data_IF_267877258856
#
_entry.id   IF_267877258856
#
_cell.length_a   1.000
_cell.length_b   1.000
_cell.length_c   1.000
_cell.angle_alpha   90.00
_cell.angle_beta   90.00
_cell.angle_gamma   90.00
#
_symmetry.space_group_name_H-M   'P 1'
#
loop_
_entity.id
_entity.type
_entity.pdbx_description
1 polymer ?
#
# COMPACT_ATOMS: atom_id res chain seq x y z
N UNK A 1 7.97 23.44 -12.75
CA UNK A 1 6.38 23.44 -12.21
C UNK A 1 6.04 22.13 -12.28
N UNK A 2 5.59 21.32 -11.53
CA UNK A 2 5.13 20.43 -11.90
C UNK A 2 3.98 21.00 -12.53
N UNK A 3 3.74 20.65 -14.06
CA UNK A 3 3.21 21.53 -14.76
C UNK A 3 1.51 20.92 -14.55
N UNK A 4 1.05 20.11 -14.04
CA UNK A 4 0.61 19.12 -13.96
C UNK A 4 -0.46 19.32 -12.22
N UNK A 5 0.17 20.37 -11.61
CA UNK A 5 -0.56 21.11 -10.23
C UNK A 5 -1.97 21.51 -10.19
N UNK A 6 -2.78 21.40 -11.65
CA UNK A 6 -4.08 22.39 -11.62
C UNK A 6 -4.58 20.58 -10.63
N UNK A 7 -4.03 19.66 -10.06
CA UNK A 7 -5.10 18.39 -9.36
C UNK A 7 -5.41 17.37 -10.01
N UNK A 8 -5.89 16.84 -10.80
CA UNK A 8 -6.49 15.84 -10.42
C UNK A 8 -7.04 15.02 -9.25
N UNK A 9 -7.78 15.54 -8.77
CA UNK A 9 -8.15 15.69 -7.66
C UNK A 9 -7.77 14.30 -6.94
N UNK A 10 -7.28 12.92 -7.10
CA UNK A 10 -6.68 11.71 -6.95
C UNK A 10 -5.05 11.69 -6.64
N UNK A 11 -4.28 12.68 -7.84
CA UNK A 11 -2.98 12.71 -7.39
C UNK A 11 -2.50 13.75 -6.60
N UNK A 12 -1.88 13.89 -5.31
CA UNK A 12 -1.40 15.27 -4.69
C UNK A 12 -0.19 15.57 -4.61
N UNK A 13 -0.03 16.92 -4.14
CA UNK A 13 1.13 16.84 -3.86
C UNK A 13 1.79 17.97 -4.63
N UNK A 14 2.50 19.06 -4.02
CA UNK A 14 3.01 20.54 -4.62
C UNK A 14 4.54 20.81 -4.13
N UNK A 15 5.02 19.47 -3.98
CA UNK A 15 6.53 19.80 -3.92
C UNK A 15 7.48 20.17 -5.27
N UNK A 16 8.17 21.20 -5.12
CA UNK A 16 9.33 21.47 -6.06
C UNK A 16 10.38 21.59 -5.62
N UNK A 17 11.62 20.66 -6.93
CA UNK A 17 12.75 20.63 -6.68
C UNK A 17 13.51 22.29 -7.40
N UNK A 18 14.22 22.94 -6.49
CA UNK A 18 14.80 23.91 -6.71
C UNK A 18 15.89 23.76 -8.48
N UNK A 19 16.07 24.23 -9.18
CA UNK A 19 16.30 24.33 -10.43
C UNK A 19 18.05 23.74 -10.30
N UNK A 20 18.56 24.57 -9.28
CA UNK A 20 20.01 24.23 -8.64
C UNK A 20 20.78 22.61 -8.57
N UNK A 21 19.02 21.91 -7.86
CA UNK A 21 19.30 20.12 -8.14
C UNK A 21 19.02 19.61 -9.32
N UNK A 22 18.90 19.82 -10.71
CA UNK A 22 18.64 19.36 -11.60
C UNK A 22 19.95 18.70 -12.47
N UNK A 23 19.73 17.49 -13.07
CA UNK A 23 20.92 17.55 -13.97
C UNK A 23 21.68 17.91 -14.91
N UNK A 24 20.32 18.43 -15.40
CA UNK A 24 20.64 19.44 -16.60
C UNK A 24 22.04 20.88 -15.00
N UNK A 25 21.86 21.38 -14.55
CA UNK A 25 22.74 22.54 -13.49
C UNK A 25 23.42 21.70 -12.98
N UNK A 26 24.02 20.18 -12.87
CA UNK A 26 24.84 19.49 -12.40
C UNK A 26 26.07 19.79 -13.53
N UNK A 27 25.09 18.89 -14.89
CA UNK A 27 26.40 18.65 -15.95
C UNK A 27 26.69 19.89 -16.26
N UNK A 28 25.69 21.14 -16.67
CA UNK A 28 26.27 22.74 -17.11
C UNK A 28 27.03 23.14 -15.99
N UNK A 29 26.98 23.31 -14.62
CA UNK A 29 27.37 24.20 -13.96
C UNK A 29 28.48 23.80 -12.99
N UNK A 30 28.25 22.46 -12.54
CA UNK A 30 28.94 21.56 -11.52
C UNK A 30 29.94 20.84 -12.06
N UNK A 31 29.81 19.89 -12.61
CA UNK A 31 30.73 19.35 -13.57
C UNK A 31 31.60 19.37 -14.18
N UNK A 32 31.88 20.59 -14.76
CA UNK A 32 32.58 21.30 -15.60
C UNK A 32 33.83 21.32 -14.73
N UNK A 33 33.85 22.20 -13.58
CA UNK A 33 35.06 22.60 -12.93
C UNK A 33 35.71 21.49 -12.31
N UNK A 34 34.92 20.65 -11.72
CA UNK A 34 35.54 19.10 -11.02
C UNK A 34 36.03 18.65 -11.74
N UNK A 35 35.68 18.25 -13.26
CA UNK A 35 36.32 17.75 -14.02
C UNK A 35 38.21 18.19 -14.62
N UNK A 36 37.96 19.62 -14.63
CA UNK A 36 38.58 20.17 -15.24
C UNK A 36 40.14 20.44 -13.39
N UNK A 37 39.72 20.18 -12.23
CA UNK A 37 40.41 20.28 -11.13
C UNK A 37 41.45 19.40 -10.91
N UNK A 38 41.65 18.13 -10.91
CA UNK A 38 42.94 17.78 -11.38
C UNK A 38 43.72 17.69 -12.11
N UNK A 39 43.51 18.62 -13.28
CA UNK A 39 44.48 18.83 -13.88
C UNK A 39 44.98 20.34 -13.58
N UNK A 40 44.38 21.24 -13.21
CA UNK A 40 45.04 22.76 -12.43
C UNK A 40 45.79 22.34 -11.25
N UNK A 41 45.60 21.45 -10.56
CA UNK A 41 45.97 21.24 -9.16
C UNK A 41 47.38 20.68 -9.65
N UNK A 42 47.74 20.08 -10.73
CA UNK A 42 49.41 19.41 -10.86
C UNK A 42 49.62 20.68 -11.34
N UNK A 43 49.21 21.89 -11.76
CA UNK A 43 49.97 23.24 -12.60
C UNK A 43 50.08 24.44 -11.59
N UNK A 44 48.89 24.22 -10.84
CA UNK A 44 49.45 25.32 -9.82
C UNK A 44 50.69 25.29 -8.82
N UNK A 45 51.10 26.17 -8.65
CA UNK A 45 52.61 26.95 -8.13
C UNK A 45 52.60 26.87 -6.71
N UNK A 46 51.80 26.34 -5.84
CA UNK A 46 51.43 26.10 -4.72
C UNK A 46 51.94 24.73 -4.02
N UNK A 47 52.21 25.26 -2.45
CA UNK A 47 52.19 23.99 -1.28
C UNK A 47 51.89 22.58 -1.77
N UNK A 48 52.57 21.83 -1.90
CA UNK A 48 51.33 20.40 -1.82
C UNK A 48 50.42 20.21 -0.71
N UNK A 49 50.85 20.94 -0.04
CA UNK A 49 50.05 20.74 1.36
C UNK A 49 48.38 21.41 1.33
N UNK A 50 48.72 22.94 0.57
CA UNK A 50 47.51 23.73 0.51
C UNK A 50 46.74 23.29 -0.27
N UNK A 51 47.47 22.51 -1.60
CA UNK A 51 46.81 21.56 -2.72
C UNK A 51 46.08 20.62 -1.94
N UNK A 52 46.02 19.83 -0.79
CA UNK A 52 45.48 18.60 -0.18
C UNK A 52 44.64 19.49 0.56
N UNK A 53 44.67 20.48 1.39
CA UNK A 53 43.72 21.23 2.03
C UNK A 53 42.36 22.05 0.87
N UNK A 54 42.72 22.27 -0.68
CA UNK A 54 41.81 22.65 -1.07
C UNK A 54 41.11 21.58 -1.70
N UNK A 55 41.42 20.59 -2.02
CA UNK A 55 41.00 19.70 -2.62
C UNK A 55 40.06 18.78 -1.45
N UNK A 56 40.25 18.98 0.00
CA UNK A 56 39.57 18.29 0.54
C UNK A 56 38.21 19.33 1.18
N UNK A 57 38.55 20.81 0.84
CA UNK A 57 37.28 21.77 0.83
C UNK A 57 36.58 21.80 -0.05
N UNK A 58 36.52 21.30 -1.68
CA UNK A 58 36.10 21.11 -2.47
C UNK A 58 35.09 19.78 -2.33
N UNK A 59 35.84 18.69 -1.78
CA UNK A 59 34.99 17.86 -1.59
C UNK A 59 34.05 17.48 -0.59
N UNK A 60 34.52 18.60 0.85
CA UNK A 60 33.21 18.82 1.34
C UNK A 60 32.08 19.32 1.01
N UNK A 61 32.48 20.61 0.30
CA UNK A 61 31.23 21.22 -0.85
C UNK A 61 30.74 20.23 -1.83
N UNK A 62 31.36 19.18 -2.54
CA UNK A 62 30.29 18.37 -3.23
C UNK A 62 29.85 17.21 -2.62
N UNK A 63 29.82 16.96 -1.12
CA UNK A 63 29.69 16.22 -0.46
C UNK A 63 28.01 17.29 -0.09
N UNK A 64 28.56 18.22 0.50
CA UNK A 64 27.32 18.65 1.37
C UNK A 64 25.94 18.92 -0.68
N UNK A 65 26.80 19.48 -1.51
CA UNK A 65 25.52 19.78 -2.59
C UNK A 65 24.84 18.31 -3.17
N UNK A 66 25.72 17.08 -3.12
CA UNK A 66 25.10 15.86 -3.18
C UNK A 66 23.72 15.50 -2.11
N UNK A 67 24.27 15.45 -0.81
CA UNK A 67 23.28 15.35 -0.34
C UNK A 67 21.77 16.14 -0.36
N UNK A 68 22.51 17.63 -0.62
CA UNK A 68 20.91 18.45 -0.61
C UNK A 68 20.46 18.08 -2.08
N UNK A 69 20.66 17.80 -3.17
CA UNK A 69 20.08 17.24 -4.31
C UNK A 69 19.99 16.37 -4.26
N UNK A 70 20.06 15.02 -3.56
CA UNK A 70 19.27 13.63 -2.74
C UNK A 70 18.07 14.03 -2.02
N UNK A 71 18.04 15.04 -1.33
CA UNK A 71 17.12 14.91 -0.32
C UNK A 71 15.98 16.04 -1.09
N UNK A 72 16.39 16.57 -1.77
CA UNK A 72 15.19 17.43 -2.62
C UNK A 72 14.29 16.66 -3.70
N UNK A 73 14.70 15.21 -4.24
CA UNK A 73 13.84 14.20 -5.02
C UNK A 73 13.76 13.83 -4.04
N UNK A 74 13.90 12.93 -2.49
CA UNK A 74 13.10 12.22 -2.07
C UNK A 74 11.73 13.23 -1.30
N UNK A 75 12.31 14.47 -1.24
CA UNK A 75 11.28 15.47 -0.73
C UNK A 75 10.33 15.56 -1.73
N UNK A 76 10.41 15.73 -2.85
CA UNK A 76 9.65 15.21 -3.91
C UNK A 76 8.52 14.29 -4.14
N UNK A 77 9.28 12.94 -4.02
CA UNK A 77 8.66 11.79 -4.03
C UNK A 77 7.52 11.57 -2.47
N UNK A 78 8.62 11.90 -1.54
CA UNK A 78 7.56 12.06 -0.24
C UNK A 78 6.05 12.85 -0.27
N UNK A 79 5.85 14.22 -0.98
CA UNK A 79 5.41 15.18 -0.64
C UNK A 79 3.98 14.55 -2.04
N UNK A 80 3.83 13.55 -2.75
CA UNK A 80 3.26 12.92 -3.88
C UNK A 80 2.77 11.83 -3.06
N UNK A 81 1.14 12.20 -3.49
CA UNK A 81 0.16 11.68 -2.87
C UNK A 81 -0.72 10.67 -3.68
N UNK A 82 -1.37 9.44 -3.00
CA UNK A 82 -2.47 9.33 -4.11
C UNK A 82 -3.71 8.97 -3.10
N UNK A 83 -4.63 9.21 -3.26
CA UNK A 83 -6.31 9.43 -2.33
C UNK A 83 -7.29 8.83 -3.09
N UNK A 84 -7.89 8.03 -3.08
CA UNK A 84 -8.83 7.56 -3.68
C UNK A 84 -9.81 6.94 -2.19
N UNK A 85 -11.03 7.77 -1.83
CA UNK A 85 -11.68 6.97 -0.63
C UNK A 85 -13.47 6.86 -1.08
N UNK A 86 -13.36 6.18 -2.88
CA UNK A 86 -14.06 5.12 -3.02
C UNK A 86 -13.83 4.16 -4.52
N UNK A 87 -14.74 3.37 -4.25
CA UNK A 87 -14.25 2.53 -5.19
C UNK A 87 -14.20 3.16 -7.27
N UNK A 88 -15.08 4.24 -6.95
CA UNK A 88 -15.19 4.88 -8.47
C UNK A 88 -13.52 5.64 -8.23
N UNK A 89 -13.51 6.43 -7.69
CA UNK A 89 -12.16 7.19 -7.17
C UNK A 89 -11.04 6.22 -7.74
N UNK A 90 -10.95 4.99 -7.01
CA UNK A 90 -9.68 4.11 -6.85
C UNK A 90 -9.95 3.73 -8.90
N UNK A 91 -11.16 3.16 -8.68
CA UNK A 91 -10.76 2.50 -10.44
C UNK A 91 -9.93 3.79 -11.23
N UNK A 92 -10.74 4.85 -11.42
CA UNK A 92 -10.22 6.15 -11.86
C UNK A 92 -8.90 5.93 -11.49
N UNK A 93 -8.24 6.33 -10.80
CA UNK A 93 -6.72 6.05 -10.24
C UNK A 93 -6.32 4.94 -10.81
N UNK A 94 -6.36 3.85 -10.78
CA UNK A 94 -5.85 2.18 -11.44
C UNK A 94 -5.67 2.61 -12.71
N UNK A 95 -6.97 2.97 -13.72
CA UNK A 95 -6.85 3.45 -14.94
C UNK A 95 -5.60 4.90 -15.28
N UNK A 96 -5.62 5.86 -14.30
CA UNK A 96 -4.64 6.43 -14.67
C UNK A 96 -3.35 6.26 -14.53
N UNK A 97 -2.39 5.33 -13.54
CA UNK A 97 -1.58 4.58 -13.48
C UNK A 97 -1.16 3.71 -14.67
N UNK A 98 -1.72 3.42 -15.14
CA UNK A 98 -1.89 2.33 -16.21
C UNK A 98 -1.31 2.98 -17.53
N UNK A 99 -1.67 4.47 -17.88
CA UNK A 99 -1.39 5.58 -18.58
C UNK A 99 -0.10 5.67 -18.53
N UNK A 100 0.89 6.08 -20.13
CA UNK A 100 2.46 6.15 -20.24
C UNK A 100 2.52 7.65 -19.90
N UNK A 101 1.41 8.70 -19.64
CA UNK A 101 1.90 10.28 -19.39
C UNK A 101 1.16 10.10 -18.16
N UNK A 102 0.68 9.30 -16.99
CA UNK A 102 -0.17 9.83 -15.84
C UNK A 102 0.76 10.59 -14.73
N UNK A 103 0.55 11.24 -13.75
CA UNK A 103 0.84 12.06 -13.01
C UNK A 103 2.22 11.11 -11.99
N UNK A 104 1.51 9.73 -12.25
CA UNK A 104 2.45 8.68 -11.33
C UNK A 104 3.64 8.47 -12.08
N UNK A 105 3.64 8.15 -13.38
CA UNK A 105 4.63 7.79 -14.12
C UNK A 105 5.66 9.28 -14.31
N UNK A 106 4.88 10.21 -14.50
CA UNK A 106 5.56 11.39 -14.58
C UNK A 106 6.33 12.11 -13.40
N UNK A 107 6.00 11.79 -12.45
CA UNK A 107 6.85 11.49 -11.28
C UNK A 107 7.85 10.83 -11.20
N UNK A 108 7.92 9.58 -11.71
CA UNK A 108 9.01 8.63 -11.11
C UNK A 108 9.94 8.93 -12.44
N UNK A 109 9.16 9.25 -13.85
CA UNK A 109 9.82 9.58 -14.69
C UNK A 109 11.24 10.62 -14.56
N UNK A 110 10.47 12.03 -13.91
CA UNK A 110 11.20 13.51 -13.62
C UNK A 110 12.63 12.95 -12.41
N UNK A 111 12.11 11.88 -11.46
CA UNK A 111 13.16 11.62 -10.76
C UNK A 111 14.47 10.83 -11.12
N UNK A 112 14.14 9.69 -12.17
CA UNK A 112 14.96 9.07 -12.95
C UNK A 112 15.75 10.15 -14.01
N UNK A 113 15.31 10.59 -14.93
CA UNK A 113 15.77 11.74 -15.73
C UNK A 113 16.72 12.05 -14.80
N UNK A 114 16.58 12.95 -13.68
CA UNK A 114 17.44 13.68 -12.84
C UNK A 114 17.96 12.78 -11.73
N UNK A 115 18.39 11.45 -11.86
CA UNK A 115 19.06 10.96 -10.57
C UNK A 115 19.99 9.86 -11.00
N UNK A 116 19.44 9.24 -12.37
CA UNK A 116 20.13 8.06 -13.07
C UNK A 116 20.89 8.48 -14.69
N UNK A 117 22.18 8.67 -14.24
CA UNK A 117 22.78 9.20 -15.59
C UNK A 117 24.40 8.74 -14.75
N UNK A 118 25.23 9.34 -16.13
CA UNK A 118 26.47 8.87 -16.00
C UNK A 118 27.37 9.65 -15.57
N UNK A 119 28.52 9.83 -14.51
CA UNK A 119 29.19 10.35 -13.95
C UNK A 119 30.48 10.05 -14.15
N UNK A 120 31.51 11.04 -14.95
CA UNK A 120 32.87 10.79 -14.86
C UNK A 120 33.47 10.17 -13.81
N UNK A 121 34.12 9.09 -13.81
CA UNK A 121 35.34 8.30 -12.18
C UNK A 121 35.95 9.69 -12.20
N UNK A 122 36.29 10.37 -10.90
CA UNK A 122 37.33 11.06 -10.52
C UNK A 122 37.04 11.19 -8.94
N UNK A 123 38.18 11.58 -8.30
CA UNK A 123 38.07 12.15 -6.62
C UNK A 123 37.23 13.10 -6.11
N UNK A 124 36.49 13.91 -7.31
CA UNK A 124 35.69 15.03 -7.30
C UNK A 124 34.56 14.98 -7.13
N UNK A 125 34.35 14.05 -8.21
CA UNK A 125 32.73 13.85 -8.36
C UNK A 125 32.36 12.61 -7.91
N UNK A 126 33.41 11.32 -7.38
CA UNK A 126 32.81 10.50 -6.78
C UNK A 126 31.70 10.62 -5.62
N UNK A 127 31.92 11.66 -4.48
CA UNK A 127 31.52 11.93 -3.69
C UNK A 127 29.25 11.82 -4.39
N UNK A 128 29.43 12.65 -5.03
CA UNK A 128 28.10 12.59 -5.90
C UNK A 128 27.79 11.62 -6.81
N UNK A 129 28.27 10.52 -7.47
CA UNK A 129 28.09 9.48 -7.57
C UNK A 129 27.99 8.63 -7.31
N UNK A 130 28.28 8.38 -5.55
CA UNK A 130 28.33 7.53 -4.19
C UNK A 130 26.57 7.79 -4.06
N UNK A 131 25.93 9.26 -3.90
CA UNK A 131 25.71 9.45 -3.44
C UNK A 131 23.77 9.31 -4.09
N UNK A 132 23.81 9.23 -5.15
CA UNK A 132 23.16 8.67 -6.47
C UNK A 132 22.74 7.49 -6.63
N UNK A 133 23.65 7.07 -5.81
CA UNK A 133 23.14 5.27 -5.82
C UNK A 133 21.87 4.79 -5.22
N UNK A 134 21.61 5.76 -4.18
CA UNK A 134 20.08 5.40 -3.77
C UNK A 134 19.01 5.68 -4.88
N UNK A 135 19.26 5.99 -6.04
CA UNK A 135 18.47 5.98 -6.77
C UNK A 135 18.34 4.68 -7.40
N UNK A 136 19.21 3.70 -7.37
CA UNK A 136 19.71 3.00 -8.53
C UNK A 136 18.08 2.13 -8.64
N UNK A 137 17.34 2.15 -7.77
CA UNK A 137 16.18 1.10 -8.03
C UNK A 137 15.45 1.60 -8.94
N UNK A 138 15.42 2.87 -9.72
CA UNK A 138 14.71 3.80 -10.12
C UNK A 138 15.41 3.45 -11.96
N UNK A 139 16.70 2.97 -12.03
CA UNK A 139 17.33 2.49 -13.03
C UNK A 139 17.11 1.35 -13.46
N UNK A 140 17.05 0.30 -12.70
CA UNK A 140 16.28 -1.00 -12.84
C UNK A 140 14.73 -1.02 -12.95
N UNK A 141 13.83 -0.31 -12.34
CA UNK A 141 12.42 0.04 -12.86
C UNK A 141 12.10 0.40 -13.88
N UNK A 142 13.23 1.40 -14.98
CA UNK A 142 13.28 1.95 -15.80
C UNK A 142 14.28 1.70 -16.82
N UNK A 143 14.76 0.58 -16.82
CA UNK A 143 15.71 -0.72 -17.46
C UNK A 143 14.50 -0.20 -18.84
N UNK A 144 14.77 -0.27 -20.06
CA UNK A 144 14.31 0.04 -21.17
C UNK A 144 14.87 -1.14 -21.71
N UNK A 145 13.73 -2.40 -22.34
CA UNK A 145 14.21 -3.26 -23.48
C UNK A 145 13.07 -3.00 -24.67
N UNK A 146 13.38 -3.20 -25.88
CA UNK A 146 12.49 -3.04 -27.37
C UNK A 146 11.35 -2.24 -26.95
N UNK A 147 11.75 -0.82 -26.07
CA UNK A 147 10.61 0.51 -26.05
C UNK A 147 9.43 0.00 -25.09
N UNK A 148 9.95 -0.42 -24.21
CA UNK A 148 9.15 -0.68 -23.08
C UNK A 148 9.99 -0.75 -21.40
N UNK A 149 9.02 -0.52 -20.20
CA UNK A 149 10.18 -0.83 -19.47
C UNK A 149 9.08 -2.31 -18.73
N UNK A 150 9.69 -3.26 -18.41
CA UNK A 150 9.28 -4.63 -17.82
C UNK A 150 8.82 -4.65 -16.54
N UNK A 151 9.35 -4.00 -16.22
CA UNK A 151 9.37 -3.76 -14.27
C UNK A 151 8.49 -3.08 -14.10
N UNK A 152 7.70 -1.90 -15.07
CA UNK A 152 6.75 -1.27 -14.63
C UNK A 152 5.68 -2.18 -15.14
N UNK A 153 5.75 -2.50 -16.50
CA UNK A 153 4.41 -3.47 -16.69
C UNK A 153 3.93 -4.47 -15.90
N UNK A 154 4.83 -5.34 -15.67
CA UNK A 154 4.54 -6.31 -14.09
C UNK A 154 3.73 -5.58 -13.05
N UNK A 155 4.32 -4.45 -12.57
CA UNK A 155 3.61 -3.72 -11.18
C UNK A 155 1.75 -3.70 -12.05
N UNK A 156 2.18 -2.97 -13.46
CA UNK A 156 1.07 -2.46 -13.95
C UNK A 156 -0.02 -3.36 -14.26
N UNK A 157 0.32 -4.61 -14.47
CA UNK A 157 -0.45 -5.99 -14.63
C UNK A 157 -0.89 -6.18 -13.27
N UNK A 158 -0.83 -6.01 -12.27
CA UNK A 158 -0.74 -6.51 -10.63
C UNK A 158 -1.92 -5.72 -10.98
N UNK A 159 -2.02 -4.16 -10.93
CA UNK A 159 -3.08 -3.28 -10.59
C UNK A 159 -3.73 -3.33 -11.73
N UNK A 160 -3.87 -4.00 -13.24
CA UNK A 160 -4.66 -3.87 -14.22
C UNK A 160 -5.13 -5.60 -13.51
N UNK A 161 -5.60 -5.97 -12.73
CA UNK A 161 -5.83 -7.51 -12.32
C UNK A 161 -6.14 -7.35 -11.03
N UNK A 162 -5.97 -6.27 -10.34
CA UNK A 162 -6.85 -5.58 -9.09
C UNK A 162 -8.25 -4.88 -9.49
N UNK A 163 -7.68 -4.07 -10.39
CA UNK A 163 -8.91 -3.34 -11.50
C UNK A 163 -9.79 -4.03 -11.54
N UNK A 164 -9.86 -5.16 -12.82
CA UNK A 164 -10.74 -6.35 -13.10
C UNK A 164 -11.44 -6.95 -11.83
N UNK A 165 -10.98 -7.32 -11.10
CA UNK A 165 -11.56 -7.60 -10.26
C UNK A 165 -12.50 -6.76 -9.57
N UNK A 166 -11.98 -5.61 -8.79
CA UNK A 166 -13.00 -4.43 -8.65
C UNK A 166 -14.37 -4.52 -9.49
N UNK A 167 -14.27 -4.95 -10.44
CA UNK A 167 -15.17 -4.38 -11.53
C UNK A 167 -15.83 -5.78 -11.99
N UNK A 168 -15.76 -6.91 -11.41
CA UNK A 168 -16.22 -8.50 -11.55
C UNK A 168 -17.12 -8.26 -10.45
N UNK A 169 -18.47 -8.70 -11.33
CA UNK A 169 -19.62 -8.92 -10.57
C UNK A 169 -19.79 -10.08 -10.31
N UNK A 170 -19.02 -10.94 -10.78
CA UNK A 170 -19.31 -12.69 -10.59
C UNK A 170 -19.42 -13.09 -9.25
N UNK A 171 -20.31 -14.24 -8.66
CA UNK A 171 -20.11 -15.29 -7.37
C UNK A 171 -18.92 -15.40 -7.30
N UNK A 172 -18.31 -15.31 -5.77
CA UNK A 172 -17.23 -15.33 -4.82
C UNK A 172 -17.30 -17.19 -5.32
N UNK A 173 -16.25 -17.90 -5.98
CA UNK A 173 -15.63 -18.96 -6.14
C UNK A 173 -14.43 -19.03 -4.99
N UNK A 174 -14.73 -20.29 -4.26
CA UNK A 174 -13.68 -20.63 -3.29
C UNK A 174 -12.62 -21.31 -4.23
N UNK A 175 -11.53 -21.02 -3.94
CA UNK A 175 -10.25 -21.54 -4.57
C UNK A 175 -9.75 -23.23 -3.84
N UNK A 176 -9.82 -23.28 -2.70
CA UNK A 176 -10.37 -24.37 -1.75
C UNK A 176 -11.33 -24.94 -1.35
N UNK A 177 -11.79 -25.96 -1.27
CA UNK A 177 -12.95 -26.33 -0.56
C UNK A 177 -13.03 -25.94 1.17
N UNK A 178 -11.63 -25.83 1.48
CA UNK A 178 -11.55 -25.82 3.03
C UNK A 178 -10.94 -23.93 3.64
N UNK A 179 -11.42 -23.09 2.62
CA UNK A 179 -11.93 -21.85 2.78
C UNK A 179 -12.61 -21.72 3.92
N UNK A 180 -12.12 -21.26 5.44
CA UNK A 180 -12.87 -21.31 6.04
C UNK A 180 -13.54 -19.66 6.28
N UNK A 181 -13.27 -18.84 5.70
CA UNK A 181 -13.82 -17.93 4.72
C UNK A 181 -14.94 -17.48 3.31
N UNK A 182 -15.20 -18.81 3.38
CA UNK A 182 -15.94 -18.93 1.92
C UNK A 182 -17.29 -18.45 2.04
N UNK A 183 -17.98 -18.28 3.29
CA UNK A 183 -19.06 -18.24 3.64
C UNK A 183 -19.25 -16.64 3.68
N UNK A 184 -18.02 -15.99 4.02
CA UNK A 184 -18.42 -14.24 4.61
C UNK A 184 -18.24 -13.84 2.90
N UNK A 185 -16.94 -14.42 2.76
CA UNK A 185 -16.02 -13.78 1.07
C UNK A 185 -17.82 -13.81 0.22
N UNK A 186 -18.28 -14.74 -0.07
CA UNK A 186 -19.44 -15.08 -1.28
C UNK A 186 -20.69 -13.52 -0.74
N UNK A 187 -20.97 -12.65 0.40
CA UNK A 187 -21.65 -11.88 0.83
C UNK A 187 -20.46 -10.42 0.76
N UNK A 188 -19.40 -10.54 0.59
CA UNK A 188 -18.79 -9.36 0.11
C UNK A 188 -18.85 -8.79 -1.22
N UNK A 189 -18.72 -7.32 -1.22
CA UNK A 189 -18.37 -7.00 -2.07
C UNK A 189 -17.18 -7.03 -2.98
N UNK A 190 -16.74 -6.72 -4.22
CA UNK A 190 -15.15 -7.25 -4.72
C UNK A 190 -14.00 -6.35 -4.19
N UNK A 191 -14.69 -4.82 -3.59
CA UNK A 191 -13.44 -4.30 -3.01
C UNK A 191 -13.73 -5.33 -1.38
N UNK A 192 -14.21 -5.87 -0.66
CA UNK A 192 -14.26 -6.47 0.44
C UNK A 192 -13.49 -7.52 0.07
N UNK A 193 -14.03 -8.20 -0.73
CA UNK A 193 -12.88 -9.72 -0.84
C UNK A 193 -11.71 -9.39 -0.70
N UNK A 194 -10.91 -8.21 -1.93
CA UNK A 194 -9.61 -7.91 -2.00
C UNK A 194 -8.81 -7.47 -0.48
N UNK A 195 -9.68 -6.60 0.03
CA UNK A 195 -9.44 -6.15 1.58
C UNK A 195 -9.58 -6.93 2.69
N UNK A 196 -10.26 -8.12 2.44
CA UNK A 196 -10.40 -9.25 3.51
C UNK A 196 -9.19 -9.62 3.00
N UNK A 197 -8.84 -10.76 2.06
CA UNK A 197 -7.51 -11.41 1.70
C UNK A 197 -6.54 -10.66 1.96
N UNK A 198 -6.03 -9.43 1.99
CA UNK A 198 -5.42 -8.26 2.79
C UNK A 198 -4.90 -8.57 4.51
N UNK A 199 -6.42 -8.43 5.30
CA UNK A 199 -6.37 -8.33 5.65
C UNK A 199 -5.97 -9.68 6.72
N UNK A 200 -6.16 -10.87 5.89
CA UNK A 200 -5.94 -12.48 6.37
C UNK A 200 -4.53 -12.51 5.84
N UNK A 201 -3.98 -11.52 5.44
CA UNK A 201 -2.19 -11.76 5.20
C UNK A 201 -2.43 -13.11 3.97
N UNK A 202 -3.79 -13.26 2.79
CA UNK A 202 -3.45 -14.50 1.96
C UNK A 202 -2.24 -14.08 0.96
N UNK A 203 -1.63 -15.36 0.84
CA UNK A 203 -0.23 -14.96 -0.12
C UNK A 203 -0.64 -14.59 -1.61
N UNK A 204 -1.51 -14.40 -2.35
CA UNK A 204 -2.81 -14.19 -3.29
C UNK A 204 -3.28 -12.69 -3.09
N UNK A 205 -2.73 -11.97 -2.16
CA UNK A 205 -3.89 -10.86 -1.65
C UNK A 205 -2.68 -9.93 -2.58
N UNK A 206 -3.26 -8.78 -2.99
CA UNK A 206 -2.92 -7.64 -4.06
C UNK A 206 -1.56 -7.24 -3.31
N UNK A 207 -1.66 -6.65 -1.65
CA UNK A 207 -0.38 -6.25 -0.95
C UNK A 207 0.91 -7.20 -1.26
N UNK A 208 0.74 -8.08 -1.10
CA UNK A 208 1.49 -9.51 -0.60
C UNK A 208 2.50 -9.38 -2.44
N UNK A 209 1.36 -9.45 -3.51
CA UNK A 209 2.05 -9.50 -4.93
C UNK A 209 2.80 -8.02 -5.33
N UNK A 210 2.31 -7.04 -4.71
CA UNK A 210 2.72 -5.63 -5.24
C UNK A 210 4.36 -5.97 -4.05
N UNK A 211 4.42 -5.90 -2.57
CA UNK A 211 5.12 -6.87 -1.71
C UNK A 211 6.51 -7.30 -2.35
N UNK A 212 5.85 -8.38 -3.21
CA UNK A 212 7.12 -9.49 -3.83
C UNK A 212 7.39 -8.93 -4.92
N UNK A 213 6.55 -7.82 -5.65
CA UNK A 213 7.39 -6.91 -6.49
C UNK A 213 8.67 -5.92 -6.42
N UNK A 214 8.26 -5.07 -5.53
CA UNK A 214 9.04 -4.37 -4.90
C UNK A 214 10.62 -4.76 -4.31
N UNK A 215 10.61 -5.67 -3.79
CA UNK A 215 11.56 -6.81 -3.14
C UNK A 215 12.06 -7.38 -4.79
N UNK A 216 11.75 -8.02 -5.39
CA UNK A 216 11.79 -8.14 -6.60
C UNK A 216 12.54 -7.47 -7.20
N UNK A 217 12.12 -6.15 -7.46
CA UNK A 217 12.04 -5.03 -8.55
C UNK A 217 13.94 -4.40 -7.72
N UNK A 218 13.98 -4.37 -6.52
CA UNK A 218 15.10 -3.95 -5.73
C UNK A 218 14.68 -2.67 -5.38
N UNK A 219 13.55 -2.20 -4.99
CA UNK A 219 13.04 -0.78 -4.81
C UNK A 219 13.50 -1.18 -2.88
N UNK A 220 14.18 0.45 -3.20
CA UNK A 220 14.10 0.55 -1.57
C UNK A 220 13.26 0.73 -0.64
N UNK A 221 13.24 0.83 0.61
CA UNK A 221 12.42 1.08 1.91
C UNK A 221 12.07 2.45 1.77
N UNK A 222 12.41 3.41 1.39
CA UNK A 222 12.63 4.76 1.68
C UNK A 222 11.76 5.26 -0.36
N UNK A 223 11.34 4.28 -1.04
CA UNK A 223 10.70 4.45 -2.45
C UNK A 223 9.50 3.42 -2.23
N UNK A 224 9.05 2.64 -1.51
CA UNK A 224 8.18 1.44 -1.52
C UNK A 224 6.61 1.69 -1.56
N UNK A 225 6.45 3.24 -0.28
CA UNK A 225 5.05 3.79 -0.35
C UNK A 225 4.32 4.13 -1.60
N UNK A 226 4.72 4.01 -2.41
CA UNK A 226 3.33 4.94 -3.71
C UNK A 226 3.19 3.55 -4.05
N UNK A 227 3.73 2.88 -4.40
CA UNK A 227 3.81 1.63 -4.96
C UNK A 227 2.68 0.55 -4.57
N UNK A 228 2.87 1.14 -2.96
CA UNK A 228 1.77 -0.18 -2.27
C UNK A 228 0.44 0.91 -2.10
N UNK A 229 0.41 2.35 -2.18
CA UNK A 229 -0.80 3.24 -1.93
C UNK A 229 -1.79 3.00 -2.66
N UNK A 230 -2.15 2.34 -4.02
CA UNK A 230 -2.95 2.22 -4.47
C UNK A 230 -3.67 0.68 -3.89
N UNK A 231 -3.22 -0.14 -3.59
CA UNK A 231 -3.87 -1.32 -2.79
C UNK A 231 -4.16 -0.81 -1.25
N UNK A 232 -3.11 -0.42 -0.61
CA UNK A 232 -4.49 0.13 0.49
C UNK A 232 -5.00 0.87 0.61
N UNK A 233 -5.56 2.16 -0.23
CA UNK A 233 -6.84 2.59 -0.59
C UNK A 233 -7.72 0.99 -0.90
N UNK A 234 -7.46 -0.11 -1.98
CA UNK A 234 -7.94 -0.87 -2.04
C UNK A 234 -8.70 -1.19 -0.50
N UNK A 235 -7.76 -1.84 0.13
CA UNK A 235 -7.98 -2.44 1.58
C UNK A 235 -8.65 -1.42 2.45
N UNK A 236 -8.47 0.01 2.59
CA UNK A 236 -9.41 1.07 3.31
C UNK A 236 -10.91 0.67 2.92
N UNK A 237 -11.03 0.90 1.53
CA UNK A 237 -12.40 0.80 0.90
C UNK A 237 -13.35 -0.45 1.01
N UNK A 238 -12.51 -1.70 1.15
CA UNK A 238 -13.31 -2.50 1.34
C UNK A 238 -13.52 -3.58 2.66
N UNK A 239 -12.62 -2.98 3.47
CA UNK A 239 -12.63 -3.17 5.10
C UNK A 239 -14.14 -2.73 5.58
N UNK A 240 -14.05 -1.22 5.42
CA UNK A 240 -15.39 -0.19 5.55
C UNK A 240 -16.54 -1.40 5.41
N UNK A 241 -16.66 -1.95 3.91
CA UNK A 241 -17.78 -3.04 3.64
C UNK A 241 -17.77 -4.28 4.13
N UNK A 242 -17.04 -5.21 4.62
CA UNK A 242 -16.89 -5.75 5.18
C UNK A 242 -17.11 -6.25 6.96
N UNK A 243 -16.89 -4.89 7.38
CA UNK A 243 -17.28 -4.60 8.73
C UNK A 243 -18.83 -4.15 8.76
N UNK A 244 -19.22 -3.41 7.88
CA UNK A 244 -20.45 -2.90 7.70
C UNK A 244 -21.68 -4.40 7.39
N UNK A 245 -21.13 -5.56 6.67
CA UNK A 245 -21.80 -6.37 6.22
C UNK A 245 -21.45 -7.51 7.91
N UNK A 246 -20.67 -7.12 8.50
CA UNK A 246 -20.84 -8.02 9.65
C UNK A 246 -21.32 -7.44 10.63
N UNK A 247 -21.31 -6.19 10.96
CA UNK A 247 -22.78 -5.55 11.75
C UNK A 247 -23.95 -5.62 11.66
N UNK A 248 -24.41 -5.71 9.92
CA UNK A 248 -25.52 -5.93 9.75
C UNK A 248 -26.50 -7.48 10.00
N UNK A 249 -25.38 -7.79 9.73
CA UNK A 249 -25.44 -9.78 9.67
C UNK A 249 -25.73 -10.04 11.10
N UNK A 250 -24.58 -9.38 12.14
CA UNK A 250 -24.74 -10.09 13.64
C UNK A 250 -25.94 -9.25 13.95
N UNK A 251 -26.61 -8.14 13.50
CA UNK A 251 -27.97 -7.80 13.86
C UNK A 251 -28.94 -8.34 14.06
N UNK A 252 -29.05 -8.90 12.23
CA UNK A 252 -30.39 -9.51 11.79
C UNK A 252 -30.00 -10.75 12.40
N UNK A 253 -28.65 -11.57 12.66
CA UNK A 253 -29.23 -12.95 13.35
C UNK A 253 -29.47 -12.61 14.81
N UNK A 254 -29.09 -11.73 15.65
CA UNK A 254 -29.72 -11.97 16.77
C UNK A 254 -31.22 -10.99 17.16
N UNK A 255 -31.75 -10.73 15.74
CA UNK A 255 -33.44 -10.32 15.49
C UNK A 255 -33.96 -11.32 15.50
N UNK A 256 -33.36 -12.02 14.32
CA UNK A 256 -34.44 -13.29 14.13
C UNK A 256 -34.21 -14.55 15.03
N UNK A 257 -33.07 -15.01 15.70
CA UNK A 257 -32.59 -16.20 16.13
C UNK A 257 -32.72 -15.80 17.53
N UNK A 258 -32.00 -14.84 18.47
CA UNK A 258 -31.74 -14.77 19.88
C UNK A 258 -33.46 -14.12 20.28
N UNK A 259 -33.54 -13.02 19.37
CA UNK A 259 -34.58 -12.22 19.79
C UNK A 259 -35.86 -12.41 20.66
N UNK A 260 -36.56 -13.08 19.88
CA UNK A 260 -37.58 -14.20 20.34
C UNK A 260 -37.70 -15.27 21.49
N UNK A 261 -36.40 -15.61 21.42
CA UNK A 261 -36.46 -16.83 22.68
C UNK A 261 -36.68 -15.52 23.98
N UNK A 262 -35.62 -14.77 24.19
CA UNK A 262 -34.77 -14.05 24.82
C UNK A 262 -36.74 -12.75 25.62
N UNK A 263 -37.57 -12.96 24.68
CA UNK A 263 -38.63 -12.27 24.91
C UNK A 263 -39.86 -13.41 25.54
N UNK A 264 -39.06 -14.52 26.18
CA UNK A 264 -40.25 -15.44 26.84
C UNK A 264 -39.70 -16.28 27.72
N UNK A 265 -40.35 -16.32 28.78
CA UNK A 265 -40.18 -17.21 30.06
C UNK A 265 -39.08 -18.70 29.51
N UNK A 266 -37.92 -18.81 30.40
CA UNK A 266 -37.75 -18.20 31.60
C UNK A 266 -36.60 -16.64 30.91
N UNK A 267 -36.30 -16.40 30.10
CA UNK A 267 -35.55 -15.41 29.82
C UNK A 267 -36.12 -14.10 30.44
N UNK A 268 -37.07 -13.87 29.36
CA UNK A 268 -38.27 -12.48 30.46
C UNK A 268 -38.83 -13.00 31.70
N UNK A 269 -38.92 -13.13 32.48
CA UNK A 269 -39.89 -13.45 33.31
C UNK A 269 -41.23 -12.67 33.96
N UNK A 270 -41.74 -11.59 32.47
CA UNK A 270 -42.78 -10.84 32.77
C UNK A 270 -43.47 -11.57 31.33
N UNK A 271 -42.85 -12.32 30.76
CA UNK A 271 -43.51 -12.78 29.40
C UNK A 271 -44.42 -14.05 30.39
N UNK A 272 -45.42 -13.78 29.55
CA UNK A 272 -46.94 -14.86 29.66
C UNK A 272 -46.37 -16.23 28.13
N UNK A 273 -45.50 -15.97 27.58
CA UNK A 273 -45.31 -17.32 26.68
C UNK A 273 -44.03 -17.66 27.32
N UNK A 274 -44.09 -19.59 27.18
CA UNK A 274 -42.63 -19.88 27.55
C UNK A 274 -42.18 -20.51 26.68
N UNK A 275 -40.63 -20.54 26.40
CA UNK A 275 -39.98 -21.06 25.55
C UNK A 275 -40.00 -22.57 25.56
N UNK A 276 -40.57 -22.80 24.24
CA UNK A 276 -39.97 -24.06 23.96
C UNK A 276 -38.61 -24.26 23.95
N UNK A 277 -38.72 -25.43 24.92
CA UNK A 277 -37.32 -26.35 25.42
C UNK A 277 -36.97 -27.18 23.49
N UNK A 278 -37.58 -27.26 23.02
CA UNK A 278 -36.90 -27.78 21.44
C UNK A 278 -36.81 -26.74 20.06
N UNK A 279 -37.48 -25.51 20.48
CA UNK A 279 -37.29 -24.30 20.07
C UNK A 279 -35.73 -23.99 20.35
N UNK A 280 -35.25 -24.14 21.53
CA UNK A 280 -34.40 -23.55 22.37
C UNK A 280 -33.47 -24.56 21.72
N UNK A 281 -32.77 -25.69 22.00
CA UNK A 281 -32.33 -26.50 21.24
C UNK A 281 -31.92 -26.24 19.93
N UNK A 282 -33.20 -26.02 19.02
CA UNK A 282 -32.86 -25.66 17.65
C UNK A 282 -32.13 -24.81 17.24
N UNK A 283 -32.08 -23.68 18.48
CA UNK A 283 -31.23 -22.29 18.05
C UNK A 283 -29.77 -22.35 18.56
N UNK A 284 -30.07 -22.83 19.75
CA UNK A 284 -28.82 -22.32 20.35
C UNK A 284 -27.88 -23.50 20.91
N UNK A 285 -28.50 -24.80 20.74
CA UNK A 285 -27.10 -25.65 20.54
C UNK A 285 -25.80 -25.25 19.70
N UNK A 286 -24.82 -25.82 20.05
CA UNK A 286 -24.03 -25.97 19.17
C UNK A 286 -23.40 -25.87 18.00
N UNK A 287 -25.03 -27.09 17.42
CA UNK A 287 -25.46 -27.67 16.40
C UNK A 287 -26.51 -27.04 15.32
N UNK A 288 -27.15 -26.05 16.17
CA UNK A 288 -28.17 -24.91 16.44
C UNK A 288 -28.31 -23.98 14.99
N UNK A 289 -29.14 -23.17 14.40
CA UNK A 289 -29.06 -22.25 13.34
C UNK A 289 -28.24 -21.37 13.67
N UNK A 290 -28.25 -21.17 14.91
CA UNK A 290 -27.56 -19.61 15.49
C UNK A 290 -25.96 -19.68 15.37
N UNK A 291 -25.44 -20.85 16.17
CA UNK A 291 -24.19 -20.87 15.93
C UNK A 291 -23.68 -21.63 14.92
N UNK A 292 -24.64 -22.36 13.73
CA UNK A 292 -23.69 -22.50 12.30
C UNK A 292 -23.46 -21.36 12.13
N UNK A 293 -24.65 -20.00 11.75
CA UNK A 293 -24.13 -19.12 10.80
C UNK A 293 -23.26 -18.40 11.45
N UNK A 294 -23.22 -17.92 12.71
CA UNK A 294 -22.34 -17.73 13.88
C UNK A 294 -21.03 -18.11 13.20
N UNK A 295 -20.53 -19.18 13.15
CA UNK A 295 -19.16 -19.66 12.67
C UNK A 295 -18.86 -19.84 11.47
N UNK A 296 -19.76 -20.18 10.53
CA UNK A 296 -19.57 -19.72 9.22
C UNK A 296 -19.54 -18.51 9.06
N UNK A 297 -19.82 -17.26 9.66
CA UNK A 297 -19.88 -16.20 9.16
C UNK A 297 -18.61 -14.93 10.04
N UNK A 298 -18.23 -15.47 11.53
CA UNK A 298 -17.65 -14.63 11.80
C UNK A 298 -16.12 -15.31 12.38
N UNK A 299 -16.27 -16.68 12.68
CA UNK A 299 -15.10 -17.36 12.81
C UNK A 299 -14.00 -16.69 11.92
N UNK A 300 -14.03 -16.41 10.55
CA UNK A 300 -13.21 -15.66 9.88
C UNK A 300 -12.35 -14.13 10.38
N UNK A 301 -12.91 -13.51 11.21
CA UNK A 301 -13.10 -12.16 11.69
C UNK A 301 -12.93 -12.20 13.68
N UNK A 302 -12.84 -13.52 13.89
CA UNK A 302 -12.67 -14.24 15.31
C UNK A 302 -11.69 -14.70 15.55
N UNK A 303 -10.88 -14.42 16.70
CA UNK A 303 -10.04 -15.45 17.15
C UNK A 303 -10.85 -16.59 18.05
N UNK A 304 -11.07 -17.91 18.08
CA UNK A 304 -10.92 -19.23 19.13
C UNK A 304 -10.34 -19.06 19.86
N UNK A 305 -9.79 -19.06 21.52
CA UNK A 305 -8.96 -19.43 22.28
C UNK A 305 -9.54 -19.80 23.12
N UNK A 306 -9.18 -21.07 23.90
CA UNK A 306 -9.46 -21.71 24.77
C UNK A 306 -10.97 -21.99 25.10
N UNK A 307 -11.52 -21.79 24.30
CA UNK A 307 -13.35 -21.93 24.35
C UNK A 307 -13.62 -20.59 24.23
N UNK A 308 -13.11 -19.09 24.67
CA UNK A 308 -13.78 -18.13 24.44
C UNK A 308 -13.48 -17.34 22.73
N UNK A 309 -14.30 -16.88 22.83
CA UNK A 309 -14.51 -15.82 21.43
C UNK A 309 -13.27 -14.52 21.64
N UNK A 310 -12.60 -14.21 20.85
CA UNK A 310 -12.01 -12.84 20.90
C UNK A 310 -11.80 -11.98 19.67
N UNK A 311 -11.84 -11.02 19.53
CA UNK A 311 -11.43 -10.12 18.79
C UNK A 311 -10.16 -9.82 17.73
N UNK A 312 -10.59 -10.85 16.29
CA UNK A 312 -9.21 -10.20 15.68
C UNK A 312 -8.33 -9.04 15.62
N UNK A 313 -7.26 -8.56 15.81
CA UNK A 313 -6.54 -7.40 15.54
C UNK A 313 -7.05 -6.87 14.13
N UNK A 314 -7.64 -5.53 14.15
CA UNK A 314 -7.26 -5.04 13.02
C UNK A 314 -8.62 -5.16 11.94
N UNK A 315 -9.56 -5.79 12.55
CA UNK A 315 -11.22 -5.83 12.06
C UNK A 315 -11.98 -5.55 13.00
N UNK A 316 -13.10 -4.32 12.97
CA UNK A 316 -13.61 -4.00 13.83
C UNK A 316 -15.09 -4.65 13.93
N UNK A 317 -15.07 -5.34 15.27
CA UNK A 317 -16.56 -5.81 15.60
C UNK A 317 -17.87 -4.95 16.10
N UNK A 318 -18.63 -5.22 16.54
CA UNK A 318 -19.88 -4.93 16.98
C UNK A 318 -19.70 -4.89 18.57
N UNK A 319 -19.75 -4.10 18.89
CA UNK A 319 -19.62 -3.82 20.34
C UNK A 319 -19.79 -4.95 21.57
N UNK A 320 -21.07 -5.26 21.17
CA UNK A 320 -21.60 -6.42 21.95
C UNK A 320 -21.43 -8.14 21.51
N UNK A 321 -20.92 -7.86 20.04
CA UNK A 321 -20.94 -9.20 19.57
C UNK A 321 -19.77 -10.27 20.90
N UNK A 322 -18.79 -10.02 21.09
CA UNK A 322 -17.93 -10.87 21.66
C UNK A 322 -18.44 -11.33 22.94
N UNK A 323 -19.05 -10.36 23.60
CA UNK A 323 -19.56 -10.97 24.86
C UNK A 323 -20.91 -11.77 24.44
N UNK A 324 -21.67 -11.40 23.30
CA UNK A 324 -23.12 -12.15 23.64
C UNK A 324 -22.35 -13.39 23.14
N UNK A 325 -21.21 -13.88 22.17
CA UNK A 325 -20.90 -15.21 21.89
C UNK A 325 -20.43 -15.97 23.18
N UNK A 326 -19.84 -15.00 24.02
CA UNK A 326 -18.90 -16.04 25.10
C UNK A 326 -20.61 -15.77 26.26
N UNK A 327 -21.37 -14.97 26.39
CA UNK A 327 -22.27 -15.38 26.81
C UNK A 327 -23.20 -16.50 26.69
N UNK A 328 -23.25 -17.23 25.34
CA UNK A 328 -23.93 -18.18 24.52
C UNK A 328 -24.09 -19.50 24.67
N UNK A 329 -22.30 -19.32 24.56
CA UNK A 329 -21.35 -20.95 24.29
C UNK A 329 -21.87 -21.46 26.01
#
# INVERSE_FOLDING_TARGET
>A
MNPESGGMLYFTGNATISGKFTKKAFEEVVKPPLIQLPKLLKILPIAEDEKVQFSNFVIRGVKAYSARYALGFRSYYDAFGIEANTVGALRYVLNQIQLPSSQFQNLLFTIRENTVFEIENNPFTEPFAVRLREFDSFKRIFREDKGIYPEMEKYKAILGQMQQDLENSKPFVPKNAADDAKELKSRLSPAGRIAFSIFRSEEDSYLNMVKMWISSAGISPQWDRLFAEPVLQAYEIGMADAESLVDKTWKTLLRSDIRPIVKQFPFDKRSDSITDPAELEAVIHPQGRFWKTATALFAPVCIRNNSEWQERKGFRLPDDMIKTLNDAE
#
